data_IF_776179069879
#
_entry.id   IF_776179069879
#
_cell.length_a   1.000
_cell.length_b   1.000
_cell.length_c   1.000
_cell.angle_alpha   90.00
_cell.angle_beta   90.00
_cell.angle_gamma   90.00
#
_symmetry.space_group_name_H-M   'P 1'
#
loop_
_entity.id
_entity.type
_entity.pdbx_description
1 polymer ?
#
# COMPACT_ATOMS: atom_id res chain seq x y z
N UNK A 1 -8.98 -37.07 -19.81
CA UNK A 1 -9.30 -36.61 -18.14
C UNK A 1 -8.13 -36.73 -17.77
N UNK A 2 -7.24 -36.68 -18.06
CA UNK A 2 -5.50 -36.46 -17.37
C UNK A 2 -4.99 -35.85 -18.03
N UNK A 3 -5.23 -35.31 -18.72
CA UNK A 3 -4.51 -33.61 -19.04
C UNK A 3 -5.16 -32.42 -17.99
N UNK A 4 -6.61 -32.36 -17.62
CA UNK A 4 -7.09 -31.65 -16.93
C UNK A 4 -6.47 -31.01 -15.29
N UNK A 5 -6.30 -32.38 -14.67
CA UNK A 5 -5.68 -32.22 -13.36
C UNK A 5 -3.97 -32.01 -13.71
N UNK A 6 -3.62 -31.71 -14.43
CA UNK A 6 -1.71 -30.81 -14.15
C UNK A 6 -1.81 -29.42 -14.50
N UNK A 7 -2.78 -29.16 -14.60
CA UNK A 7 -3.26 -27.48 -14.74
C UNK A 7 -3.43 -26.97 -13.73
N UNK A 8 -4.39 -27.77 -13.30
CA UNK A 8 -5.07 -26.99 -11.58
C UNK A 8 -4.16 -26.95 -10.39
N UNK A 9 -2.98 -27.83 -10.77
CA UNK A 9 -2.04 -27.94 -9.51
C UNK A 9 -0.41 -26.89 -9.55
N UNK A 10 -0.49 -26.06 -10.41
CA UNK A 10 0.73 -25.10 -10.65
C UNK A 10 1.04 -24.31 -9.73
N UNK A 11 0.30 -23.82 -9.15
CA UNK A 11 -0.02 -22.98 -7.93
C UNK A 11 0.47 -23.88 -6.64
N UNK A 12 0.24 -25.23 -6.38
CA UNK A 12 0.91 -25.60 -5.34
C UNK A 12 2.40 -26.53 -5.69
N UNK A 13 2.51 -25.86 -6.93
CA UNK A 13 3.72 -26.92 -7.40
C UNK A 13 5.25 -26.26 -6.84
N UNK A 14 5.62 -27.56 -5.90
CA UNK A 14 7.36 -27.51 -5.61
C UNK A 14 8.54 -27.11 -6.38
N UNK A 15 8.93 -25.89 -6.76
CA UNK A 15 10.50 -26.10 -7.19
C UNK A 15 11.73 -25.65 -6.21
N UNK A 16 12.69 -26.52 -7.09
CA UNK A 16 13.95 -26.59 -6.20
C UNK A 16 14.01 -24.94 -5.41
N UNK A 17 15.01 -24.91 -4.70
CA UNK A 17 15.42 -23.32 -4.05
C UNK A 17 16.31 -22.51 -4.97
N UNK A 18 16.91 -23.49 -5.83
CA UNK A 18 18.10 -22.20 -6.72
C UNK A 18 17.16 -22.17 -7.44
N UNK A 19 15.60 -22.21 -8.47
CA UNK A 19 15.07 -21.68 -8.73
C UNK A 19 13.99 -20.72 -7.84
N UNK A 20 13.57 -21.14 -6.80
CA UNK A 20 13.06 -20.21 -6.15
C UNK A 20 13.18 -18.79 -5.87
N UNK A 21 14.81 -18.87 -5.59
CA UNK A 21 15.64 -18.08 -4.81
C UNK A 21 15.01 -16.62 -5.20
N UNK A 22 16.22 -16.90 -6.70
CA UNK A 22 15.97 -15.56 -8.09
C UNK A 22 14.30 -14.90 -8.22
N UNK A 23 13.59 -15.52 -8.31
CA UNK A 23 12.21 -15.66 -8.71
C UNK A 23 11.61 -14.53 -7.19
N UNK A 24 11.78 -15.35 -6.03
CA UNK A 24 11.57 -14.34 -5.23
C UNK A 24 12.13 -13.44 -4.63
N UNK A 25 12.98 -13.19 -4.98
CA UNK A 25 14.30 -11.94 -4.62
C UNK A 25 13.81 -10.67 -5.80
N UNK A 26 12.98 -11.44 -7.48
CA UNK A 26 12.19 -10.24 -8.25
C UNK A 26 11.27 -10.02 -7.74
N UNK A 27 10.19 -10.34 -6.95
CA UNK A 27 9.08 -9.88 -5.89
C UNK A 27 9.88 -9.22 -5.26
N UNK A 28 10.58 -9.50 -4.47
CA UNK A 28 11.42 -8.58 -3.38
C UNK A 28 11.96 -7.02 -3.52
N UNK A 29 12.29 -6.99 -4.97
CA UNK A 29 12.56 -5.74 -5.59
C UNK A 29 12.16 -4.90 -5.92
N UNK A 30 10.63 -5.74 -6.65
CA UNK A 30 9.81 -4.65 -7.69
C UNK A 30 9.15 -4.40 -6.37
N UNK A 31 8.61 -4.64 -4.88
CA UNK A 31 8.04 -4.67 -4.03
C UNK A 31 9.16 -3.11 -2.73
N UNK A 32 10.26 -3.46 -3.28
CA UNK A 32 10.55 -2.82 -2.32
C UNK A 32 10.79 -1.36 -1.82
N UNK A 33 10.44 -0.72 -3.35
CA UNK A 33 10.49 0.99 -2.94
C UNK A 33 9.34 1.17 -2.62
N UNK A 34 8.12 0.41 -2.88
CA UNK A 34 6.90 1.04 -2.00
C UNK A 34 6.84 0.78 -0.34
N UNK A 35 7.91 -0.29 -0.12
CA UNK A 35 7.51 -0.66 1.08
C UNK A 35 8.22 0.37 2.21
N UNK A 36 9.65 0.66 1.20
CA UNK A 36 10.50 1.51 2.45
C UNK A 36 10.05 2.92 2.24
N UNK A 37 9.40 3.39 1.45
CA UNK A 37 8.58 4.40 1.21
C UNK A 37 7.90 5.06 2.67
N UNK A 38 7.09 4.24 2.68
CA UNK A 38 6.31 4.80 3.54
C UNK A 38 6.52 5.09 4.82
N UNK A 39 7.66 4.00 5.84
CA UNK A 39 8.14 4.33 6.81
C UNK A 39 9.02 5.70 6.52
N UNK A 40 9.78 6.03 5.42
CA UNK A 40 10.91 7.17 5.24
C UNK A 40 9.50 8.21 5.09
N UNK A 41 8.38 8.27 4.25
CA UNK A 41 7.48 9.42 4.43
C UNK A 41 6.99 9.75 6.38
N UNK A 42 6.47 8.63 6.16
CA UNK A 42 5.89 8.94 8.13
C UNK A 42 6.92 9.03 9.12
N UNK A 43 8.34 8.57 9.18
CA UNK A 43 9.15 9.07 9.68
C UNK A 43 9.73 10.59 9.94
N UNK A 44 9.67 11.00 8.40
CA UNK A 44 10.19 12.40 7.69
C UNK A 44 8.85 13.64 8.40
N UNK A 45 7.48 12.94 8.51
CA UNK A 45 6.50 13.67 8.88
C UNK A 45 6.47 13.61 10.60
N UNK A 46 7.11 13.08 10.73
CA UNK A 46 6.64 12.98 12.32
C UNK A 46 7.99 13.27 12.95
N UNK A 47 8.89 13.62 12.13
CA UNK A 47 10.18 14.66 12.77
C UNK A 47 11.09 13.02 13.31
N UNK A 48 11.13 12.17 13.44
CA UNK A 48 11.71 10.93 13.90
C UNK A 48 12.99 10.87 13.51
N UNK A 49 13.94 10.39 14.46
CA UNK A 49 15.05 10.16 14.37
C UNK A 49 15.95 9.57 13.49
N UNK A 50 16.77 8.95 12.81
CA UNK A 50 17.69 7.96 12.20
C UNK A 50 17.77 6.57 12.68
N UNK A 51 17.39 6.60 13.91
CA UNK A 51 17.38 5.11 14.76
C UNK A 51 15.90 4.69 14.61
N UNK A 52 14.99 5.59 14.74
CA UNK A 52 13.43 5.34 14.91
C UNK A 52 13.09 5.03 13.03
N UNK A 53 13.49 5.60 12.98
CA UNK A 53 13.33 5.24 11.05
C UNK A 53 13.79 3.67 10.64
N UNK A 54 15.30 3.65 11.14
CA UNK A 54 15.77 2.57 10.70
C UNK A 54 15.00 0.95 11.50
N UNK A 55 13.95 1.68 12.80
CA UNK A 55 13.51 0.58 13.28
C UNK A 55 12.48 0.43 12.72
N UNK A 56 11.78 1.56 11.99
CA UNK A 56 10.03 1.07 10.97
C UNK A 56 10.38 0.69 9.77
N UNK A 57 11.27 0.59 9.53
CA UNK A 57 12.12 -0.25 8.00
C UNK A 57 12.13 -1.54 8.64
N UNK A 58 12.77 -1.53 9.29
CA UNK A 58 12.82 -3.37 9.93
C UNK A 58 11.66 -3.81 10.15
N UNK A 59 11.39 -3.30 10.78
CA UNK A 59 9.81 -3.61 11.29
C UNK A 59 8.78 -3.89 10.42
N UNK A 60 8.69 -3.30 9.54
CA UNK A 60 7.87 -2.98 7.77
C UNK A 60 8.65 -4.27 7.47
N UNK A 61 9.82 -4.27 7.01
CA UNK A 61 10.30 -5.67 5.85
C UNK A 61 9.91 -6.98 6.91
N UNK A 62 10.01 -6.77 7.97
CA UNK A 62 9.78 -8.49 8.80
C UNK A 62 8.10 -8.41 9.01
N UNK A 63 7.61 -7.47 8.96
CA UNK A 63 5.86 -8.05 9.07
C UNK A 63 5.08 -7.77 7.71
N UNK A 64 5.80 -7.29 6.51
CA UNK A 64 5.78 -7.64 5.05
C UNK A 64 5.87 -9.10 5.19
N UNK A 65 7.20 -9.62 5.03
CA UNK A 65 7.32 -10.70 5.35
C UNK A 65 6.75 -12.09 5.92
N UNK A 66 6.07 -11.68 6.82
CA UNK A 66 5.28 -12.41 7.89
C UNK A 66 3.79 -12.65 7.06
N UNK A 67 2.98 -11.19 6.74
CA UNK A 67 2.05 -10.85 6.18
C UNK A 67 1.88 -11.86 4.67
N UNK A 68 3.00 -11.78 3.93
CA UNK A 68 3.21 -12.30 3.11
C UNK A 68 2.96 -14.16 3.10
N UNK A 69 3.67 -14.53 3.77
CA UNK A 69 3.29 -15.93 4.44
C UNK A 69 1.96 -16.51 4.62
N UNK A 70 1.39 -15.70 5.38
CA UNK A 70 0.42 -15.85 6.06
C UNK A 70 -1.20 -15.61 5.10
N UNK A 71 -0.55 -14.94 3.52
CA UNK A 71 -1.51 -15.25 2.93
C UNK A 71 -0.79 -16.33 1.30
N UNK A 72 0.23 -16.35 1.37
CA UNK A 72 1.18 -17.07 0.31
C UNK A 72 0.80 -18.31 0.89
N UNK A 73 1.03 -19.12 1.81
CA UNK A 73 1.09 -20.45 2.40
C UNK A 73 0.06 -20.63 3.31
N UNK A 74 -0.16 -19.72 3.58
CA UNK A 74 -1.76 -19.65 4.56
C UNK A 74 -1.48 -20.19 5.93
N UNK A 75 -2.21 -20.49 6.99
CA UNK A 75 -2.48 -21.24 8.03
C UNK A 75 -3.79 -22.08 7.89
N UNK A 76 -3.56 -23.72 7.90
CA UNK A 76 -4.47 -24.73 7.50
C UNK A 76 -5.94 -24.44 6.59
N UNK A 77 -6.90 -24.36 7.33
CA UNK A 77 -7.87 -23.88 6.36
C UNK A 77 -8.42 -22.65 6.80
N UNK A 78 -8.34 -22.22 7.64
CA UNK A 78 -8.55 -20.87 8.27
C UNK A 78 -8.21 -19.39 7.74
N UNK A 79 -6.62 -19.19 7.64
CA UNK A 79 -6.24 -17.91 6.85
C UNK A 79 -5.80 -18.31 5.68
N UNK A 80 -5.44 -17.23 4.56
CA UNK A 80 -4.63 -17.26 3.86
C UNK A 80 -5.55 -17.53 2.30
N UNK A 81 -5.08 -16.64 1.11
CA UNK A 81 -5.89 -17.26 -0.03
C UNK A 81 -4.84 -18.03 -0.41
N UNK A 82 -3.79 -18.45 -0.16
CA UNK A 82 -2.88 -19.09 -1.08
C UNK A 82 -2.10 -19.28 -2.71
N UNK A 83 -2.38 -18.12 -2.59
CA UNK A 83 -1.85 -17.40 -4.52
C UNK A 83 -0.66 -17.02 -4.09
N UNK A 84 0.10 -16.60 -5.11
CA UNK A 84 1.44 -15.64 -5.74
C UNK A 84 1.06 -14.38 -4.94
N UNK A 85 0.60 -13.92 -3.83
CA UNK A 85 0.71 -12.52 -3.73
C UNK A 85 1.47 -11.61 -2.78
N UNK A 86 2.05 -10.85 -3.05
CA UNK A 86 2.93 -10.34 -1.89
C UNK A 86 2.33 -8.84 -0.76
N UNK A 87 2.73 -9.10 0.68
CA UNK A 87 1.62 -7.94 1.14
C UNK A 87 2.83 -7.28 1.62
N UNK A 88 2.25 -5.75 1.21
CA UNK A 88 3.04 -4.27 1.99
C UNK A 88 2.20 -3.51 2.79
N UNK A 89 3.19 -2.63 2.89
CA UNK A 89 2.14 -1.14 3.44
C UNK A 89 1.26 -0.59 2.53
N UNK A 90 0.43 0.00 3.21
CA UNK A 90 -0.91 0.48 2.08
C UNK A 90 -0.67 1.85 1.87
N UNK A 91 -0.69 2.41 0.58
CA UNK A 91 -0.56 3.50 0.32
C UNK A 91 -1.83 4.84 0.93
N UNK A 92 -2.88 4.15 1.15
CA UNK A 92 -4.26 4.53 1.71
C UNK A 92 -4.12 5.25 2.79
N UNK A 93 -3.37 4.25 3.69
CA UNK A 93 -2.95 4.75 5.01
C UNK A 93 -2.30 5.52 5.43
N UNK A 94 -1.05 5.90 4.58
CA UNK A 94 0.09 7.49 5.02
C UNK A 94 -1.16 8.15 5.35
N UNK A 95 -1.79 8.96 4.39
CA UNK A 95 -2.27 10.19 5.20
C UNK A 95 -3.00 10.52 6.21
N UNK A 96 -3.71 9.21 6.43
CA UNK A 96 -4.60 9.36 7.99
C UNK A 96 -3.24 8.61 9.13
N UNK A 97 -2.44 8.42 8.70
CA UNK A 97 -0.91 7.80 9.61
C UNK A 97 -0.69 9.12 10.13
N UNK A 98 -0.58 10.02 9.12
CA UNK A 98 0.31 11.19 9.28
C UNK A 98 -0.80 12.53 10.03
N UNK A 99 -1.88 12.05 10.12
CA UNK A 99 -2.46 13.25 10.81
C UNK A 99 -2.57 12.73 11.87
N UNK A 100 -2.98 11.50 12.30
CA UNK A 100 -3.22 10.32 13.88
C UNK A 100 -2.12 11.00 14.22
N UNK A 101 -0.71 11.04 14.06
CA UNK A 101 0.82 10.51 14.30
C UNK A 101 0.99 12.35 14.52
N UNK A 102 0.66 13.20 13.68
CA UNK A 102 0.59 14.34 13.90
C UNK A 102 0.28 15.07 15.35
N UNK A 103 -1.07 14.88 15.42
CA UNK A 103 -2.46 15.62 16.29
C UNK A 103 -1.68 14.47 17.83
N UNK A 104 -1.44 13.26 17.62
CA UNK A 104 -1.56 12.24 19.05
C UNK A 104 -0.60 11.05 19.43
N UNK A 105 0.90 11.38 18.18
CA UNK A 105 1.76 10.44 18.39
C UNK A 105 1.57 9.23 17.68
N UNK A 106 2.64 8.66 17.68
CA UNK A 106 2.68 6.87 17.11
C UNK A 106 2.13 5.82 17.44
N UNK A 107 2.17 6.15 18.90
CA UNK A 107 1.17 5.11 19.79
C UNK A 107 -0.47 4.64 19.15
N UNK A 108 -0.62 6.21 19.27
CA UNK A 108 -2.44 6.34 19.04
C UNK A 108 -2.39 5.43 17.77
N UNK A 109 -1.29 5.63 16.47
CA UNK A 109 -1.84 5.30 15.21
C UNK A 109 -1.70 3.55 15.64
N UNK A 110 -1.27 3.03 15.94
CA UNK A 110 -1.04 1.83 16.18
C UNK A 110 -1.74 0.77 17.17
N UNK A 111 -2.75 1.68 18.35
CA UNK A 111 -3.89 0.88 18.64
C UNK A 111 -4.92 1.26 17.47
N UNK A 112 -5.21 2.46 16.86
CA UNK A 112 -5.84 2.52 15.90
C UNK A 112 -5.63 1.03 14.64
N UNK A 113 -4.26 0.78 14.44
CA UNK A 113 -3.74 -0.34 13.36
C UNK A 113 -4.55 -1.71 14.09
N UNK A 114 -4.22 -1.85 15.50
CA UNK A 114 -4.83 -2.81 15.68
C UNK A 114 -5.90 -3.60 16.01
N UNK A 115 -7.01 -2.28 16.31
CA UNK A 115 -8.36 -2.39 16.61
C UNK A 115 -9.29 -2.55 15.40
N UNK A 116 -8.55 -1.89 14.24
CA UNK A 116 -9.04 -1.94 12.63
C UNK A 116 -8.61 -3.64 12.53
N UNK A 117 -7.56 -3.86 12.51
CA UNK A 117 -7.12 -5.01 11.96
C UNK A 117 -8.17 -6.09 12.69
N UNK A 118 -8.49 -5.87 13.88
CA UNK A 118 -9.14 -6.91 14.70
C UNK A 118 -10.69 -7.11 13.77
N UNK A 119 -11.43 -5.81 13.90
CA UNK A 119 -12.55 -5.27 13.35
C UNK A 119 -12.55 -5.91 11.74
N UNK A 120 -11.26 -5.97 10.70
CA UNK A 120 -11.72 -6.65 9.86
C UNK A 120 -11.62 -7.89 9.54
N UNK A 121 -10.50 -8.29 10.54
CA UNK A 121 -10.62 -10.17 10.49
C UNK A 121 -12.38 -10.80 11.35
N UNK A 122 -12.35 -10.32 11.79
CA UNK A 122 -13.90 -10.33 12.52
C UNK A 122 -15.30 -10.51 11.13
N UNK A 123 -15.02 -9.64 10.60
CA UNK A 123 -16.02 -8.95 9.07
C UNK A 123 -15.58 -9.94 8.12
N UNK A 124 -14.72 -10.17 8.20
CA UNK A 124 -14.13 -11.34 6.55
C UNK A 124 -15.07 -12.40 6.26
N UNK A 125 -16.42 -12.85 7.08
CA UNK A 125 -16.91 -14.09 6.64
C UNK A 125 -18.47 -12.94 6.22
N UNK A 126 -18.27 -11.85 6.37
CA UNK A 126 -19.64 -11.10 5.83
C UNK A 126 -19.08 -10.00 5.13
N UNK A 127 -17.71 -9.72 4.72
CA UNK A 127 -17.38 -9.20 3.94
C UNK A 127 -17.78 -8.87 2.25
N UNK A 128 -18.33 -10.19 1.82
CA UNK A 128 -19.09 -10.01 0.46
C UNK A 128 -20.46 -9.32 0.35
N UNK A 129 -21.14 -8.85 1.67
CA UNK A 129 -22.43 -7.90 1.96
C UNK A 129 -21.49 -6.86 1.61
N UNK A 130 -20.48 -6.12 2.35
CA UNK A 130 -20.08 -5.13 2.40
C UNK A 130 -19.69 -4.68 0.96
N UNK A 131 -18.86 -5.35 0.68
CA UNK A 131 -18.16 -4.88 -0.94
C UNK A 131 -19.44 -4.36 -1.91
N UNK A 132 -20.41 -4.85 -1.66
CA UNK A 132 -21.56 -4.07 -2.51
C UNK A 132 -22.05 -2.73 -2.16
N UNK A 133 -21.12 -1.90 -1.40
CA UNK A 133 -21.38 -0.76 -0.95
C UNK A 133 -20.47 0.20 -1.93
N UNK A 134 -19.13 -0.60 -2.54
CA UNK A 134 -18.16 -0.04 -2.80
C UNK A 134 -17.77 -1.06 -4.86
N UNK A 135 -18.39 -0.33 -5.44
CA UNK A 135 -18.57 -0.54 -6.96
C UNK A 135 -17.68 0.31 -7.30
N UNK A 136 -17.50 0.09 -8.56
CA UNK A 136 -16.00 0.72 -9.11
C UNK A 136 -16.39 2.50 -8.98
N UNK A 137 -17.74 3.26 -9.43
CA UNK A 137 -17.91 4.34 -9.31
C UNK A 137 -17.32 4.69 -7.77
N UNK A 138 -17.53 4.42 -6.86
CA UNK A 138 -17.20 4.22 -5.52
C UNK A 138 -15.25 4.20 -5.24
N UNK A 139 -15.02 2.94 -5.71
CA UNK A 139 -13.56 2.35 -5.21
C UNK A 139 -12.77 3.77 -6.39
N UNK A 140 -13.12 3.15 -7.61
CA UNK A 140 -11.98 4.71 -8.10
C UNK A 140 -12.27 6.05 -7.82
N UNK A 141 -13.19 6.44 -7.54
CA UNK A 141 -13.52 8.15 -7.04
C UNK A 141 -12.09 8.43 -5.62
N UNK A 142 -12.73 7.38 -4.69
CA UNK A 142 -11.36 7.43 -3.69
C UNK A 142 -10.20 6.37 -3.82
N UNK A 143 -10.04 6.11 -4.87
CA UNK A 143 -8.41 5.76 -4.92
C UNK A 143 -8.14 7.20 -5.75
N UNK A 144 -8.50 7.76 -6.39
CA UNK A 144 -7.92 8.74 -6.86
C UNK A 144 -7.89 9.70 -6.43
N UNK A 145 -8.68 10.27 -5.30
CA UNK A 145 -8.07 10.62 -4.21
C UNK A 145 -7.28 11.05 -3.27
N UNK A 146 -7.05 9.26 -3.11
CA UNK A 146 -5.82 8.87 -2.51
C UNK A 146 -4.59 9.39 -2.98
N UNK A 147 -4.13 8.81 -4.77
CA UNK A 147 -3.11 9.41 -4.92
C UNK A 147 -3.06 10.69 -5.14
N UNK A 148 -4.43 11.45 -5.48
CA UNK A 148 -3.76 13.13 -5.69
C UNK A 148 -3.40 13.72 -3.80
N UNK A 149 -4.52 13.59 -3.06
CA UNK A 149 -4.08 13.65 -1.72
C UNK A 149 -2.31 13.73 -1.13
N UNK A 150 -1.85 12.61 -2.40
CA UNK A 150 -0.68 12.06 -1.58
C UNK A 150 0.60 12.94 -2.11
N UNK A 151 0.40 13.67 -3.35
CA UNK A 151 1.23 14.59 -4.28
C UNK A 151 1.47 15.37 -3.39
N UNK A 152 0.78 15.99 -2.68
CA UNK A 152 1.49 17.56 -1.53
C UNK A 152 2.38 16.74 -0.88
N UNK A 153 2.27 15.70 -0.18
CA UNK A 153 2.98 14.98 0.45
C UNK A 153 4.83 14.42 -0.06
N UNK A 154 4.66 13.79 -1.00
CA UNK A 154 5.83 13.96 -2.38
C UNK A 154 6.53 15.31 -2.60
N UNK A 155 5.88 16.42 -2.73
CA UNK A 155 6.67 17.41 -3.16
C UNK A 155 7.15 18.02 -1.69
N UNK A 156 6.45 18.25 -0.37
CA UNK A 156 7.34 18.64 0.31
C UNK A 156 8.80 17.37 0.49
N UNK A 157 8.10 15.98 0.55
CA UNK A 157 9.67 15.49 0.18
C UNK A 157 10.69 16.15 -1.01
N UNK A 158 9.98 16.54 -2.02
CA UNK A 158 11.01 16.86 -3.13
C UNK A 158 11.34 18.17 -3.16
N UNK A 159 11.26 18.79 -2.01
CA UNK A 159 11.48 20.25 -1.51
C UNK A 159 12.84 19.97 -0.65
N UNK A 160 13.13 19.08 0.17
CA UNK A 160 13.88 18.91 1.18
C UNK A 160 13.27 18.15 2.28
N UNK A 161 11.83 18.24 2.63
CA UNK A 161 11.25 17.45 3.70
C UNK A 161 10.78 19.08 4.53
N UNK A 162 9.51 18.86 5.38
CA UNK A 162 9.04 19.98 5.99
C UNK A 162 9.58 20.30 6.90
N UNK A 163 9.52 21.15 6.98
CA UNK A 163 10.63 22.09 9.13
C UNK A 163 12.20 22.38 8.25
N UNK A 164 12.75 20.97 6.71
CA UNK A 164 14.13 21.60 7.16
C UNK A 164 14.29 23.22 6.34
N UNK A 165 15.75 23.03 7.02
CA UNK A 165 16.52 24.76 6.38
C UNK A 165 16.64 25.03 5.36
N UNK A 166 16.69 23.90 4.28
CA UNK A 166 16.75 23.93 3.11
C UNK A 166 15.29 23.52 2.22
N UNK A 167 14.63 23.68 3.11
CA UNK A 167 13.18 23.49 1.98
C UNK A 167 12.98 24.64 0.82
N UNK A 168 12.54 23.84 -0.06
CA UNK A 168 12.40 25.22 -1.68
C UNK A 168 13.81 25.13 -2.31
N UNK A 169 15.28 24.65 -1.74
CA UNK A 169 16.29 25.20 -2.36
C UNK A 169 15.90 24.35 -3.96
N UNK A 170 16.53 25.39 -4.84
CA UNK A 170 16.58 24.38 -6.39
C UNK A 170 17.00 23.39 -6.15
N UNK A 171 18.82 23.25 -5.58
CA UNK A 171 19.31 21.63 -5.83
C UNK A 171 18.42 20.57 -5.21
N UNK A 172 17.05 20.78 -4.10
CA UNK A 172 16.98 20.04 -4.30
C UNK A 172 15.48 19.25 -4.82
N UNK A 173 14.77 20.11 -5.68
CA UNK A 173 14.20 19.94 -6.52
C UNK A 173 14.61 19.37 -7.66
N UNK A 174 15.83 19.80 -7.93
CA UNK A 174 16.67 19.05 -9.18
C UNK A 174 16.84 18.16 -9.45
N UNK A 175 17.22 17.64 -7.86
CA UNK A 175 18.02 16.49 -7.52
C UNK A 175 16.42 14.99 -7.85
N UNK A 176 15.13 15.66 -7.16
CA UNK A 176 13.72 15.08 -7.47
C UNK A 176 13.69 15.07 -8.65
N UNK A 177 13.49 15.94 -9.32
CA UNK A 177 13.26 16.03 -11.03
C UNK A 177 14.56 14.71 -11.73
N UNK A 178 15.35 14.80 -11.46
CA UNK A 178 16.72 13.80 -11.74
C UNK A 178 16.59 12.95 -11.64
N UNK A 179 15.99 12.36 -10.55
CA UNK A 179 15.44 11.38 -10.07
C UNK A 179 14.13 10.56 -10.64
N UNK A 180 13.48 11.48 -11.14
CA UNK A 180 12.18 11.32 -11.70
C UNK A 180 12.41 10.90 -13.48
N UNK A 181 13.13 11.44 -13.71
CA UNK A 181 13.81 11.10 -14.79
C UNK A 181 14.34 9.78 -15.28
N UNK A 182 15.05 9.28 -14.50
CA UNK A 182 15.96 8.25 -14.40
C UNK A 182 14.73 7.20 -14.18
N UNK A 183 13.93 7.09 -13.77
CA UNK A 183 12.53 6.33 -13.64
C UNK A 183 11.81 6.55 -15.01
N UNK A 184 11.66 7.34 -15.36
CA UNK A 184 11.00 7.70 -16.85
C UNK A 184 11.69 7.13 -17.98
N UNK A 185 13.37 7.60 -17.81
CA UNK A 185 13.90 6.91 -18.97
C UNK A 185 14.31 5.23 -18.71
N UNK A 186 14.37 4.78 -17.63
CA UNK A 186 14.71 2.82 -17.54
C UNK A 186 12.51 2.46 -17.95
N UNK A 187 11.89 2.95 -17.65
CA UNK A 187 10.49 2.54 -18.13
C UNK A 187 10.97 2.82 -19.43
N UNK A 188 11.25 3.55 -20.52
CA UNK A 188 11.12 3.95 -21.73
C UNK A 188 12.03 3.09 -22.18
N UNK A 189 13.00 2.65 -21.68
CA UNK A 189 14.45 2.07 -23.02
C UNK A 189 14.55 0.57 -22.56
N UNK A 190 13.92 -0.14 -21.46
CA UNK A 190 14.32 -1.25 -20.50
C UNK A 190 12.75 -2.10 -20.60
N UNK A 191 12.92 -3.19 -20.50
CA UNK A 191 11.47 -4.06 -20.66
C UNK A 191 11.45 -5.22 -19.37
N UNK A 192 10.81 -5.90 -19.08
CA UNK A 192 10.81 -6.74 -18.62
C UNK A 192 11.26 -6.60 -16.73
N UNK A 193 11.84 -7.44 -16.37
CA UNK A 193 11.54 -7.22 -14.78
C UNK A 193 12.94 -5.50 -14.52
N UNK A 194 13.93 -5.51 -15.38
CA UNK A 194 14.51 -4.25 -15.21
C UNK A 194 13.09 -2.53 -14.93
N UNK A 195 12.43 -3.12 -16.12
CA UNK A 195 11.22 -2.26 -15.86
C UNK A 195 10.41 -2.17 -14.77
N UNK A 196 10.45 -3.22 -14.27
CA UNK A 196 9.41 -3.68 -13.18
C UNK A 196 9.90 -2.70 -11.98
N UNK A 197 11.57 -2.54 -11.72
CA UNK A 197 12.45 -2.08 -10.74
C UNK A 197 12.66 -0.81 -10.96
N UNK A 198 11.98 0.31 -12.53
CA UNK A 198 12.43 1.41 -12.61
C UNK A 198 12.33 2.46 -11.06
N UNK A 199 11.96 2.24 -10.38
CA UNK A 199 11.46 3.52 -9.19
C UNK A 199 12.70 2.97 -7.94
N UNK A 200 12.82 2.02 -8.15
CA UNK A 200 14.26 1.50 -7.43
C UNK A 200 15.69 1.57 -7.70
N UNK A 201 15.93 1.51 -9.34
CA UNK A 201 16.58 2.20 -10.21
C UNK A 201 17.06 3.57 -9.46
N UNK A 202 15.87 4.32 -10.24
CA UNK A 202 15.71 5.58 -9.63
C UNK A 202 16.19 6.53 -8.26
N UNK A 203 15.68 5.55 -7.35
CA UNK A 203 16.10 5.87 -5.98
C UNK A 203 17.28 5.48 -5.73
N UNK A 204 18.18 4.52 -6.17
CA UNK A 204 19.60 4.14 -6.11
C UNK A 204 20.66 5.01 -7.01
N UNK A 205 20.10 4.88 -7.77
CA UNK A 205 21.27 6.20 -8.62
C UNK A 205 20.62 7.68 -8.55
N UNK A 206 19.55 7.89 -8.00
CA UNK A 206 19.63 9.26 -7.31
C UNK A 206 20.10 9.44 -5.96
N UNK A 207 20.12 8.64 -5.28
CA UNK A 207 21.13 8.26 -3.62
C UNK A 207 22.81 8.81 -4.08
N UNK A 208 22.96 8.08 -4.82
CA UNK A 208 24.40 7.81 -5.38
C UNK A 208 24.48 9.34 -6.09
N UNK A 209 23.91 10.00 -6.63
CA UNK A 209 24.34 11.55 -6.99
C UNK A 209 24.20 12.20 -6.62
N UNK A 210 23.26 12.02 -4.83
CA UNK A 210 23.28 12.82 -3.40
C UNK A 210 24.22 12.65 -2.92
N UNK A 211 24.94 11.31 -2.77
CA UNK A 211 26.08 11.30 -2.01
C UNK A 211 27.50 12.43 -2.99
N UNK A 212 27.58 12.32 -4.37
CA UNK A 212 28.38 13.40 -4.67
C UNK A 212 27.94 14.99 -4.80
N UNK A 213 26.41 14.64 -4.06
CA UNK A 213 26.30 16.35 -3.75
C UNK A 213 26.67 16.65 -2.03
N UNK A 214 26.99 16.05 -1.08
CA UNK A 214 27.12 15.64 0.34
C UNK A 214 26.00 15.72 0.85
N UNK A 215 24.68 15.13 0.39
CA UNK A 215 23.48 15.05 1.05
C UNK A 215 23.17 13.48 1.64
N UNK A 216 24.40 12.98 1.70
CA UNK A 216 24.29 11.54 1.88
C UNK A 216 24.83 10.99 3.23
N UNK A 217 24.67 10.86 4.77
CA UNK A 217 25.18 10.43 5.69
C UNK A 217 25.14 8.47 6.15
N UNK A 218 26.14 8.35 6.14
CA UNK A 218 26.18 6.90 6.60
C UNK A 218 26.68 6.45 8.03
N UNK A 219 26.43 7.61 8.64
CA UNK A 219 26.54 7.32 10.20
C UNK A 219 25.35 6.11 11.09
N UNK A 220 24.14 6.25 10.39
CA UNK A 220 22.83 5.09 10.61
C UNK A 220 23.34 3.64 10.17
N UNK A 221 24.17 3.66 9.16
CA UNK A 221 24.49 1.96 8.78
C UNK A 221 25.90 1.58 9.70
N UNK A 222 26.56 2.71 9.81
CA UNK A 222 27.57 2.32 10.89
C UNK A 222 26.96 1.96 12.28
N UNK A 223 26.24 2.47 12.93
CA UNK A 223 25.65 2.57 14.20
C UNK A 223 24.83 1.17 14.60
N UNK A 224 24.26 0.98 13.04
CA UNK A 224 23.22 -0.09 13.32
C UNK A 224 23.92 -1.47 13.60
N UNK A 225 23.41 -2.61 14.18
CA UNK A 225 23.72 -3.65 14.60
C UNK A 225 23.05 -4.68 13.43
N UNK A 226 24.59 -5.90 13.15
CA UNK A 226 24.27 -6.48 12.31
C UNK A 226 22.63 -7.32 12.47
N UNK A 227 22.25 -7.92 13.64
CA UNK A 227 21.06 -8.64 13.77
C UNK A 227 20.42 -7.83 15.33
N UNK A 228 19.02 -8.14 14.59
CA UNK A 228 18.44 -7.67 15.91
C UNK A 228 17.12 -8.32 15.30
N UNK A 229 16.44 -8.49 16.49
CA UNK A 229 15.01 -9.22 16.69
C UNK A 229 14.13 -7.88 16.79
N UNK A 230 12.80 -7.75 15.65
CA UNK A 230 12.05 -6.63 16.16
C UNK A 230 11.08 -6.79 17.44
N UNK A 231 11.43 -5.57 17.98
CA UNK A 231 10.72 -6.01 19.22
C UNK A 231 8.94 -5.05 19.25
N UNK A 232 8.10 -6.00 19.54
CA UNK A 232 6.95 -5.47 20.04
C UNK A 232 7.04 -3.96 20.65
N UNK A 233 5.51 -3.65 20.34
CA UNK A 233 5.57 -2.43 21.09
C UNK A 233 6.80 -1.70 21.29
N UNK A 234 7.31 -1.60 20.71
CA UNK A 234 9.19 -0.53 20.59
C UNK A 234 9.07 1.09 21.03
N UNK A 235 7.71 1.49 20.52
CA UNK A 235 7.54 2.80 20.66
C UNK A 235 6.43 3.48 21.89
N UNK A 236 6.29 2.26 22.77
CA UNK A 236 5.53 2.47 23.53
C UNK A 236 3.98 1.63 23.77
N UNK A 237 3.08 1.83 24.84
CA UNK A 237 2.29 0.64 25.12
C UNK A 237 1.15 1.86 23.78
N UNK A 238 0.37 1.08 23.13
CA UNK A 238 -0.60 1.50 22.30
C UNK A 238 -2.32 2.33 22.99
N UNK A 239 -2.18 3.65 22.18
CA UNK A 239 -3.10 4.51 23.03
C UNK A 239 -4.88 3.98 22.21
N UNK A 240 -5.58 3.98 22.78
CA UNK A 240 -6.90 3.09 21.68
C UNK A 240 -7.78 4.92 22.48
N UNK A 241 -8.01 5.16 20.74
CA UNK A 241 -8.89 6.23 20.36
C UNK A 241 -10.10 6.45 19.63
N UNK A 242 -11.25 6.36 19.84
CA UNK A 242 -12.01 6.00 19.11
C UNK A 242 -12.22 7.34 17.87
N UNK A 243 -11.75 8.00 17.44
CA UNK A 243 -11.47 8.73 15.87
C UNK A 243 -10.83 8.14 15.48
N UNK A 244 -9.66 8.00 15.68
CA UNK A 244 -8.15 6.93 15.25
C UNK A 244 -8.30 5.79 15.02
N UNK A 245 -9.66 5.01 15.74
CA UNK A 245 -9.85 3.89 14.98
C UNK A 245 -10.76 3.59 14.46
N UNK A 246 -11.69 4.68 14.49
CA UNK A 246 -12.82 4.88 13.12
C UNK A 246 -11.55 5.23 11.75
N UNK A 247 -11.21 6.11 11.88
CA UNK A 247 -10.47 6.58 10.34
C UNK A 247 -9.91 5.29 10.37
N UNK A 248 -8.78 4.53 10.77
CA UNK A 248 -7.95 2.94 10.59
C UNK A 248 -8.95 2.03 10.28
N UNK A 249 -10.77 1.76 10.28
CA UNK A 249 -11.16 1.23 9.94
C UNK A 249 -11.85 1.54 8.47
N UNK A 250 -12.26 2.54 8.36
CA UNK A 250 -12.81 2.86 7.09
C UNK A 250 -11.81 2.26 5.75
N UNK A 251 -10.42 2.94 6.43
CA UNK A 251 -8.86 2.42 5.75
C UNK A 251 -8.54 1.05 5.49
N UNK A 252 -8.91 0.25 6.53
CA UNK A 252 -8.87 -1.18 6.26
C UNK A 252 -10.01 -1.57 5.14
N UNK A 253 -11.25 -1.10 5.38
CA UNK A 253 -12.19 -1.80 4.80
C UNK A 253 -11.71 -1.29 3.06
N UNK A 254 -11.30 -0.03 2.72
CA UNK A 254 -11.32 0.17 1.48
C UNK A 254 -9.55 -0.54 1.11
N UNK A 255 -8.79 -0.65 1.74
CA UNK A 255 -7.59 -1.28 1.22
C UNK A 255 -8.22 -3.02 1.13
N UNK A 256 -9.25 -3.49 1.98
CA UNK A 256 -9.62 -5.25 1.57
C UNK A 256 -9.97 -5.34 0.75
N UNK A 257 -11.12 -4.21 -0.02
CA UNK A 257 -11.93 -3.89 -1.41
C UNK A 257 -10.70 -4.16 -2.66
N UNK A 258 -9.17 -3.44 -2.36
CA UNK A 258 -8.30 -3.37 -3.05
C UNK A 258 -8.15 -4.40 -3.02
N UNK A 259 -7.10 -5.30 -1.80
CA UNK A 259 -6.83 -6.91 -1.72
C UNK A 259 -7.67 -7.84 -2.81
N UNK A 260 -9.53 -7.51 -2.41
CA UNK A 260 -9.61 -8.47 -3.47
C UNK A 260 -9.90 -8.55 -4.61
N UNK A 261 -9.63 -7.34 -5.18
CA UNK A 261 -9.00 -7.06 -6.77
C UNK A 261 -7.84 -7.90 -6.95
N UNK A 262 -7.22 -7.76 -6.33
CA UNK A 262 -5.70 -8.69 -6.87
C UNK A 262 -5.83 -9.94 -6.38
N UNK A 263 -6.38 -10.68 -5.18
CA UNK A 263 -6.68 -11.80 -5.42
C UNK A 263 -7.20 -12.65 -6.55
N UNK A 264 -8.54 -11.47 -7.27
CA UNK A 264 -9.06 -12.13 -8.25
C UNK A 264 -8.64 -12.29 -9.83
N UNK A 265 -7.82 -10.77 -10.07
CA UNK A 265 -6.87 -11.06 -10.47
C UNK A 265 -5.43 -12.09 -11.18
N UNK A 266 -5.01 -12.34 -9.71
CA UNK A 266 -3.93 -13.46 -9.56
C UNK A 266 -4.59 -14.45 -9.51
N UNK A 267 -5.88 -15.08 -9.04
CA UNK A 267 -6.26 -16.10 -9.65
C UNK A 267 -6.90 -16.77 -10.99
N UNK A 268 -7.32 -15.18 -11.84
CA UNK A 268 -7.21 -15.60 -12.91
C UNK A 268 -5.95 -16.09 -14.27
N UNK A 269 -4.65 -15.68 -13.43
CA UNK A 269 -3.57 -15.29 -14.32
C UNK A 269 -2.91 -16.61 -13.89
N UNK A 270 -3.37 -17.04 -12.65
CA UNK A 270 -2.86 -18.53 -12.70
C UNK A 270 -3.59 -19.41 -12.78
N UNK A 271 -4.58 -18.83 -13.36
CA UNK A 271 -5.83 -20.23 -13.54
C UNK A 271 -6.48 -20.99 -12.49
N UNK A 272 -6.88 -20.19 -11.56
CA UNK A 272 -6.88 -21.07 -10.26
C UNK A 272 -8.43 -19.68 -9.78
N UNK A 273 -9.55 -19.85 -10.23
CA UNK A 273 -10.48 -18.99 -9.83
C UNK A 273 -10.34 -18.89 -8.48
N UNK A 274 -10.77 -17.77 -7.69
CA UNK A 274 -11.02 -17.87 -6.27
C UNK A 274 -12.52 -17.80 -5.95
N UNK A 275 -12.14 -18.82 -4.99
CA UNK A 275 -14.05 -19.01 -4.27
C UNK A 275 -14.69 -18.22 -3.18
N UNK A 276 -15.98 -17.77 -2.99
CA UNK A 276 -16.00 -17.10 -1.90
C UNK A 276 -15.09 -17.22 -0.05
N UNK A 277 -15.20 -18.78 -0.60
CA UNK A 277 -14.11 -19.03 1.20
C UNK A 277 -13.10 -18.48 0.81
N UNK A 278 -12.38 -18.68 -0.55
CA UNK A 278 -10.82 -18.39 -0.39
C UNK A 278 -10.90 -16.69 -0.37
N UNK A 279 -11.35 -16.38 -0.91
CA UNK A 279 -11.43 -14.65 -0.30
C UNK A 279 -11.73 -14.58 0.75
N UNK A 280 -12.65 -15.09 1.79
CA UNK A 280 -12.89 -14.85 3.05
C UNK A 280 -11.88 -14.78 3.63
N UNK A 281 -10.86 -16.12 3.59
CA UNK A 281 -9.41 -16.50 3.83
C UNK A 281 -8.68 -15.87 3.97
N UNK A 282 -8.64 -14.98 2.77
CA UNK A 282 -7.78 -13.50 2.33
C UNK A 282 -7.89 -12.91 2.85
N UNK A 283 -9.05 -12.26 3.24
CA UNK A 283 -9.36 -10.95 3.76
C UNK A 283 -9.13 -10.80 5.38
N UNK A 284 -9.49 -12.29 6.18
CA UNK A 284 -9.18 -12.90 7.29
C UNK A 284 -7.58 -12.52 7.77
N UNK A 285 -6.76 -12.84 6.47
CA UNK A 285 -5.59 -12.91 6.78
C UNK A 285 -4.35 -11.37 6.97
N UNK A 286 -5.57 -10.78 5.88
CA UNK A 286 -5.57 -9.45 5.63
C UNK A 286 -5.28 -8.88 6.96
N UNK A 287 -6.67 -9.01 7.87
CA UNK A 287 -6.62 -8.25 9.32
C UNK A 287 -5.88 -8.60 10.35
N UNK A 288 -5.45 -9.85 10.25
CA UNK A 288 -4.54 -10.73 10.87
C UNK A 288 -2.79 -9.75 10.93
N UNK A 289 -2.53 -9.44 9.53
CA UNK A 289 -1.65 -9.12 9.20
C UNK A 289 -1.74 -7.54 9.45
N UNK A 290 -2.35 -6.58 9.62
CA UNK A 290 -2.78 -5.52 10.16
C UNK A 290 -2.68 -5.54 11.60
N UNK A 291 -2.80 -6.53 12.29
CA UNK A 291 -3.32 -6.68 13.91
C UNK A 291 -1.65 -6.73 14.37
N UNK A 292 -1.07 -7.47 13.98
CA UNK A 292 0.72 -7.84 13.92
C UNK A 292 1.35 -6.55 13.17
N UNK A 293 1.05 -5.96 12.30
CA UNK A 293 1.48 -4.74 12.18
C UNK A 293 1.19 -3.46 13.18
N UNK A 294 0.27 -3.56 14.21
CA UNK A 294 -0.21 -2.58 14.88
C UNK A 294 1.17 -3.20 16.17
N UNK A 295 0.66 -4.61 16.27
CA UNK A 295 1.81 -5.11 17.66
C UNK A 295 3.23 -4.94 17.29
N UNK A 296 4.13 -5.07 16.21
CA UNK A 296 4.99 -5.07 15.44
C UNK A 296 5.51 -3.38 15.63
N UNK A 297 4.54 -2.60 15.40
CA UNK A 297 4.57 -0.77 15.28
C UNK A 297 5.66 -0.54 14.13
N UNK A 298 4.69 -1.51 12.78
CA UNK A 298 4.94 -1.30 11.34
C UNK A 298 3.72 -1.08 10.92
N UNK A 299 2.58 -1.65 9.65
CA UNK A 299 1.75 -0.59 9.20
C UNK A 299 0.52 -1.60 8.95
N UNK A 300 -0.41 -1.00 8.56
CA UNK A 300 -1.90 -1.72 7.84
C UNK A 300 -0.97 -2.06 6.52
N UNK A 301 -1.14 -3.65 5.91
CA UNK A 301 -0.51 -4.05 5.07
C UNK A 301 -1.57 -4.41 4.14
N UNK A 302 -1.65 -4.56 2.72
CA UNK A 302 -2.54 -5.31 1.71
C UNK A 302 -1.61 -6.14 0.58
N UNK A 303 -2.18 -6.72 -0.12
CA UNK A 303 -1.92 -7.56 -1.51
C UNK A 303 -1.49 -6.08 -2.48
N UNK A 304 -0.24 -5.98 -2.72
CA UNK A 304 0.63 -5.49 -4.01
C UNK A 304 0.17 -5.55 -5.24
N UNK A 305 -0.26 -4.73 -6.35
CA UNK A 305 -0.82 -5.31 -7.23
C UNK A 305 -0.14 -5.06 -8.10
N UNK A 306 1.36 -4.24 -7.94
CA UNK A 306 2.40 -3.86 -8.86
C UNK A 306 3.04 -5.32 -8.86
N UNK A 307 3.52 -6.33 -8.10
CA UNK A 307 3.73 -7.65 -8.36
C UNK A 307 2.98 -8.58 -9.26
N UNK A 308 1.91 -8.81 -9.22
CA UNK A 308 0.84 -9.18 -10.46
C UNK A 308 1.16 -8.84 -11.77
N UNK A 309 2.04 -8.13 -12.03
CA UNK A 309 2.86 -7.90 -13.64
C UNK A 309 4.11 -8.63 -13.86
N UNK A 310 4.28 -9.14 -12.49
CA UNK A 310 6.17 -10.03 -12.18
C UNK A 310 5.31 -11.65 -12.88
N UNK A 311 4.54 -12.07 -12.34
CA UNK A 311 3.38 -13.23 -12.44
C UNK A 311 3.05 -13.38 -13.91
N UNK A 312 3.21 -12.47 -14.74
CA UNK A 312 2.48 -12.19 -16.37
C UNK A 312 3.91 -12.78 -16.94
N UNK A 313 4.73 -11.46 -16.29
CA UNK A 313 5.97 -11.83 -17.53
C UNK A 313 7.24 -13.04 -17.21
N UNK A 314 6.83 -13.85 -15.75
CA UNK A 314 8.01 -15.10 -15.20
C UNK A 314 7.26 -16.04 -16.25
N UNK A 315 5.65 -16.35 -16.03
CA UNK A 315 4.92 -17.43 -16.00
C UNK A 315 4.88 -18.21 -15.07
N UNK A 316 5.72 -18.04 -14.42
CA UNK A 316 5.29 -19.06 -12.93
C UNK A 316 4.24 -18.22 -12.19
N UNK A 317 3.70 -19.36 -11.79
CA UNK A 317 2.22 -19.59 -11.48
C UNK A 317 2.39 -19.95 -9.85
N UNK A 318 3.22 -20.62 -8.97
CA UNK A 318 3.40 -20.86 -7.88
C UNK A 318 3.65 -20.15 -6.82
N UNK A 319 2.75 -20.22 -6.02
CA UNK A 319 2.37 -19.57 -4.85
C UNK A 319 3.71 -19.76 -3.68
N UNK A 320 4.92 -20.63 -4.12
CA UNK A 320 5.72 -20.83 -3.42
C UNK A 320 7.19 -19.77 -3.76
N UNK A 321 7.04 -19.42 -5.06
CA UNK A 321 8.08 -18.17 -5.10
C UNK A 321 7.76 -16.81 -4.22
N UNK A 322 6.00 -16.33 -3.88
CA UNK A 322 5.30 -15.49 -2.72
C UNK A 322 6.43 -15.85 -1.15
N UNK A 323 6.70 -17.25 -0.82
CA UNK A 323 6.60 -17.85 0.16
C UNK A 323 8.21 -17.52 0.52
N UNK A 324 9.24 -17.80 -0.89
CA UNK A 324 10.37 -17.77 -0.52
C UNK A 324 10.44 -16.12 -0.63
N UNK A 325 10.03 -15.09 -0.93
CA UNK A 325 9.52 -13.64 -0.94
C UNK A 325 9.86 -13.43 0.49
N UNK A 326 9.12 -13.91 1.07
CA UNK A 326 8.26 -13.91 2.26
C UNK A 326 9.76 -14.08 3.76
N UNK A 327 10.37 -15.09 3.27
CA UNK A 327 11.33 -15.60 4.21
C UNK A 327 11.92 -14.33 3.92
N UNK A 328 12.55 -13.85 2.52
CA UNK A 328 13.67 -13.14 2.62
C UNK A 328 13.34 -11.82 2.75
N UNK A 329 12.10 -11.17 2.71
CA UNK A 329 12.16 -10.04 4.17
C UNK A 329 11.78 -9.93 5.28
N UNK A 330 11.64 -11.22 5.91
CA UNK A 330 11.85 -11.48 7.33
C UNK A 330 13.53 -11.42 7.49
N UNK A 331 14.51 -12.04 7.05
CA UNK A 331 15.30 -12.08 6.93
C UNK A 331 15.88 -10.08 6.84
N UNK A 332 15.76 -10.04 5.72
CA UNK A 332 15.84 -8.23 5.47
C UNK A 332 15.94 -7.66 6.84
N UNK A 333 14.79 -7.60 7.07
CA UNK A 333 13.97 -7.22 8.53
C UNK A 333 14.62 -7.33 9.81
N UNK A 334 15.54 -8.90 9.69
CA UNK A 334 16.25 -9.13 11.16
C UNK A 334 17.88 -8.17 10.99
N UNK A 335 18.06 -7.48 9.92
CA UNK A 335 19.26 -7.06 9.84
C UNK A 335 19.03 -5.59 9.86
N UNK A 336 19.46 -4.65 10.54
CA UNK A 336 18.95 -3.50 10.81
C UNK A 336 20.12 -2.69 10.06
N UNK A 337 21.45 -2.98 9.85
CA UNK A 337 22.35 -2.55 8.63
C UNK A 337 21.76 -1.91 7.41
N UNK A 338 20.76 -3.38 7.17
CA UNK A 338 20.36 -3.27 6.04
C UNK A 338 18.84 -1.76 6.22
N UNK A 339 18.01 -1.90 6.97
CA UNK A 339 17.06 -1.05 6.96
C UNK A 339 17.82 0.64 7.49
N UNK A 340 18.98 0.70 7.63
CA UNK A 340 19.61 1.19 7.75
C UNK A 340 20.30 1.97 6.62
N UNK A 341 20.20 1.41 5.55
CA UNK A 341 20.83 1.71 4.58
C UNK A 341 19.77 2.65 3.65
N UNK A 342 18.74 2.57 4.01
CA UNK A 342 17.16 3.04 2.89
C UNK A 342 17.21 4.07 3.57
N UNK A 343 17.19 4.21 4.89
CA UNK A 343 17.48 5.91 5.79
C UNK A 343 18.57 6.95 4.66
N UNK A 344 19.38 6.21 4.75
CA UNK A 344 20.40 7.15 3.51
C UNK A 344 20.08 7.53 2.11
N UNK A 345 18.45 7.41 1.18
CA UNK A 345 18.27 8.53 0.25
C UNK A 345 17.76 9.54 1.18
N UNK A 346 17.87 10.60 0.60
CA UNK A 346 17.40 11.88 0.86
C UNK A 346 15.93 12.09 0.68
N UNK A 347 15.51 12.76 1.03
CA UNK A 347 14.30 13.36 0.96
C UNK A 347 13.84 13.55 0.07
N UNK A 348 14.71 14.56 -1.35
CA UNK A 348 14.35 15.14 -2.53
C UNK A 348 14.66 13.92 -3.55
N UNK A 349 15.47 12.71 -3.11
CA UNK A 349 15.23 11.43 -4.08
C UNK A 349 14.25 10.48 -3.80
N UNK A 350 13.57 10.46 -2.69
CA UNK A 350 12.10 9.90 -2.09
C UNK A 350 10.87 10.65 -2.39
N UNK A 351 11.08 12.15 -2.84
CA UNK A 351 10.21 12.89 -3.62
C UNK A 351 9.78 12.40 -4.90
N UNK A 352 10.97 12.35 -5.46
CA UNK A 352 10.99 12.44 -7.44
C UNK A 352 10.33 10.77 -7.27
N UNK A 353 10.73 10.43 -6.67
CA UNK A 353 10.36 8.85 -6.55
C UNK A 353 8.97 8.75 -6.33
N UNK A 354 8.31 9.19 -5.16
CA UNK A 354 7.25 9.16 -4.62
C UNK A 354 5.95 9.65 -5.66
N UNK A 355 6.66 10.93 -6.35
CA UNK A 355 5.77 11.85 -7.15
C UNK A 355 4.96 10.87 -8.66
N UNK A 356 6.05 9.71 -9.05
CA UNK A 356 5.57 8.45 -9.87
C UNK A 356 4.88 7.98 -8.89
N UNK A 357 4.83 6.93 -7.72
CA UNK A 357 4.09 6.09 -7.52
C UNK A 357 2.88 6.93 -6.88
N UNK A 358 2.45 7.96 -5.92
CA UNK A 358 1.37 8.27 -5.41
C UNK A 358 0.91 8.72 -7.07
N UNK A 359 1.27 9.14 -7.85
CA UNK A 359 0.50 9.65 -9.54
C UNK A 359 0.01 8.37 -9.84
N UNK A 360 0.69 7.35 -10.25
CA UNK A 360 0.37 5.95 -10.38
C UNK A 360 -0.49 5.59 -9.12
N UNK A 361 -1.11 5.57 -8.23
CA UNK A 361 -2.39 5.71 -7.64
C UNK A 361 -3.54 6.09 -8.16
N UNK A 362 -3.25 7.21 -8.12
CA UNK A 362 -4.25 8.30 -8.85
C UNK A 362 -4.93 7.64 -10.06
N UNK A 363 -4.23 7.33 -10.89
CA UNK A 363 -4.13 6.70 -12.42
C UNK A 363 -4.67 5.30 -12.15
N UNK A 364 -4.23 4.59 -11.16
CA UNK A 364 -5.11 3.28 -11.29
C UNK A 364 -6.51 3.29 -10.52
N UNK A 365 -6.84 4.78 -9.93
CA UNK A 365 -8.24 5.23 -9.57
C UNK A 365 -8.70 5.51 -11.12
N UNK A 366 -8.33 6.44 -11.69
CA UNK A 366 -8.90 6.70 -12.98
C UNK A 366 -9.51 5.63 -13.86
N UNK A 367 -8.42 4.31 -13.98
CA UNK A 367 -8.50 3.24 -14.66
C UNK A 367 -9.58 2.50 -14.56
N UNK A 368 -9.66 2.33 -13.02
CA UNK A 368 -11.51 1.66 -12.39
C UNK A 368 -12.52 2.80 -13.10
N UNK A 369 -12.62 3.79 -13.20
CA UNK A 369 -13.87 4.59 -13.74
C UNK A 369 -14.10 4.74 -14.92
N UNK A 370 -12.75 4.41 -15.68
CA UNK A 370 -13.49 3.80 -17.51
C UNK A 370 -14.50 2.51 -17.21
N UNK A 371 -14.51 1.63 -16.49
CA UNK A 371 -15.63 1.07 -16.21
C UNK A 371 -17.16 1.46 -15.52
N UNK A 372 -17.10 2.85 -15.59
CA UNK A 372 -18.33 3.54 -14.88
C UNK A 372 -19.08 3.87 -16.38
N UNK A 373 -20.28 3.48 -16.00
CA UNK A 373 -20.93 4.40 -17.51
C UNK A 373 -21.58 5.55 -17.12
N UNK A 374 -20.52 6.60 -17.41
CA UNK A 374 -20.34 7.97 -17.67
C UNK A 374 -21.94 8.70 -18.31
N UNK A 375 -22.45 8.15 -18.93
CA UNK A 375 -23.85 9.09 -19.50
C UNK A 375 -25.02 8.82 -18.55
N UNK A 376 -24.54 7.79 -17.45
CA UNK A 376 -25.30 8.09 -16.55
C UNK A 376 -25.33 9.14 -15.58
N UNK A 377 -26.14 10.53 -15.32
CA UNK A 377 -25.83 11.60 -14.66
C UNK A 377 -25.71 11.47 -13.21
N UNK A 378 -26.16 10.71 -12.63
CA UNK A 378 -25.94 10.24 -10.97
C UNK A 378 -24.45 9.67 -10.95
N UNK A 379 -23.80 9.22 -11.72
CA UNK A 379 -22.60 8.58 -11.97
C UNK A 379 -21.46 9.49 -11.57
N UNK A 380 -22.09 10.90 -13.00
CA UNK A 380 -20.90 11.77 -12.70
C UNK A 380 -21.36 12.56 -11.51
N UNK A 381 -21.85 12.79 -10.88
CA UNK A 381 -22.23 13.89 -9.51
C UNK A 381 -21.75 12.92 -8.52
N UNK A 382 -21.89 11.77 -8.36
CA UNK A 382 -20.95 11.10 -7.32
C UNK A 382 -19.44 10.96 -7.53
N UNK A 383 -18.90 10.83 -8.66
CA UNK A 383 -17.31 11.14 -8.89
C UNK A 383 -16.89 12.47 -9.10
N UNK A 384 -17.83 13.42 -9.47
CA UNK A 384 -17.52 14.53 -8.69
C UNK A 384 -17.24 15.35 -7.36
N UNK A 385 -18.33 14.95 -6.76
CA UNK A 385 -18.27 15.18 -5.44
C UNK A 385 -17.13 15.00 -4.42
N UNK A 386 -17.57 13.29 -4.63
CA UNK A 386 -15.91 12.61 -3.77
C UNK A 386 -14.85 13.11 -4.21
N UNK A 387 -13.94 13.87 -5.68
CA UNK A 387 -12.74 13.90 -6.02
C UNK A 387 -13.39 15.86 -4.89
N UNK A 388 -14.01 16.34 -5.05
CA UNK A 388 -14.13 17.56 -4.77
C UNK A 388 -13.69 17.70 -3.58
N UNK A 389 -14.84 16.81 -2.47
CA UNK A 389 -14.88 17.27 -1.23
C UNK A 389 -13.57 16.25 -0.86
N UNK A 390 -13.26 15.11 -1.46
CA UNK A 390 -11.80 14.39 -0.77
C UNK A 390 -10.66 15.51 -0.79
N UNK A 391 -10.95 16.13 -1.57
CA UNK A 391 -9.44 17.44 -2.02
C UNK A 391 -9.87 18.87 -1.58
N UNK A 392 -11.46 18.89 -0.91
CA UNK A 392 -11.63 19.97 0.09
C UNK A 392 -10.30 20.81 1.37
N UNK A 393 -10.16 19.51 1.83
CA UNK A 393 -9.59 19.59 3.26
C UNK A 393 -8.17 20.00 2.82
N UNK A 394 -6.94 19.29 1.91
CA UNK A 394 -5.73 19.52 1.31
C UNK A 394 -5.88 20.80 0.91
N UNK A 395 -6.76 21.16 0.14
CA UNK A 395 -6.58 22.32 -0.55
C UNK A 395 -7.37 23.67 -0.10
N UNK A 396 -7.54 23.73 0.83
CA UNK A 396 -8.74 24.70 1.84
C UNK A 396 -8.82 24.01 3.04
N UNK A 397 -7.83 24.09 4.21
CA UNK A 397 -7.84 23.29 5.37
C UNK A 397 -9.07 24.35 6.52
N UNK A 398 -8.40 25.92 6.53
CA UNK A 398 -9.45 26.86 6.95
C UNK A 398 -10.84 26.94 6.39
N UNK A 399 -11.50 26.17 5.69
CA UNK A 399 -12.58 25.94 5.52
C UNK A 399 -13.18 25.09 6.74
N UNK A 400 -12.40 24.31 6.81
CA UNK A 400 -13.19 23.59 8.01
C UNK A 400 -12.55 23.65 9.69
N UNK A 401 -12.18 24.70 9.76
CA UNK A 401 -11.63 24.94 11.14
C UNK A 401 -12.58 25.31 12.42
N UNK A 402 -13.44 25.94 12.05
CA UNK A 402 -14.36 26.35 13.01
C UNK A 402 -15.96 24.61 13.15
N UNK A 403 -15.60 23.53 12.47
CA UNK A 403 -16.74 22.55 12.53
C UNK A 403 -15.94 21.65 13.60
N UNK A 404 -17.27 20.85 14.42
CA UNK A 404 -17.23 20.20 15.69
C UNK A 404 -16.02 19.35 15.36
N UNK A 405 -15.14 18.48 16.25
CA UNK A 405 -13.81 17.68 15.66
C UNK A 405 -14.02 16.49 14.72
N UNK A 406 -15.11 15.62 15.37
CA UNK A 406 -15.36 14.92 14.13
C UNK A 406 -15.74 14.77 12.86
N UNK A 407 -16.75 15.92 12.48
CA UNK A 407 -17.18 16.39 11.19
C UNK A 407 -15.73 17.36 10.66
N UNK A 408 -14.93 17.86 11.13
CA UNK A 408 -13.41 18.10 10.57
C UNK A 408 -12.61 17.19 10.34
N UNK A 409 -12.29 16.44 11.01
CA UNK A 409 -11.89 14.80 10.81
C UNK A 409 -11.56 14.21 9.50
N UNK A 410 -13.03 13.90 9.72
CA UNK A 410 -14.00 13.46 8.13
C UNK A 410 -13.75 13.86 6.90
N UNK A 411 -13.60 15.36 7.11
CA UNK A 411 -13.54 16.36 5.68
C UNK A 411 -12.04 16.85 5.89
N UNK A 412 -11.10 16.59 6.72
CA UNK A 412 -9.71 17.01 6.47
C UNK A 412 -9.02 15.92 6.04
N UNK A 413 -9.46 14.58 5.62
CA UNK A 413 -8.92 13.45 5.55
C UNK A 413 -9.75 12.81 3.86
N UNK A 414 -8.56 13.39 2.68
CA UNK A 414 -9.31 13.59 2.03
C UNK A 414 -9.77 12.04 1.71
N UNK A 415 -9.19 10.83 1.43
CA UNK A 415 -10.04 9.60 1.05
C UNK A 415 -10.86 9.34 1.88
N UNK A 416 -11.38 9.63 3.17
CA UNK A 416 -12.02 9.20 4.32
C UNK A 416 -13.72 10.08 3.59
N UNK A 417 -13.18 11.35 3.59
CA UNK A 417 -14.28 12.40 2.79
C UNK A 417 -14.63 11.81 1.51
N UNK A 418 -13.90 11.41 0.69
CA UNK A 418 -14.02 10.71 -1.07
C UNK A 418 -14.90 9.79 -0.90
N UNK A 419 -14.47 8.44 0.29
CA UNK A 419 -15.26 7.49 0.72
C UNK A 419 -16.63 7.69 1.34
N UNK A 420 -16.52 8.48 2.27
CA UNK A 420 -18.13 8.59 2.81
C UNK A 420 -19.18 9.06 1.24
N UNK A 421 -18.82 10.67 0.83
CA UNK A 421 -19.21 11.55 -0.20
C UNK A 421 -20.16 10.29 -1.45
N UNK A 422 -19.15 9.40 -1.73
CA UNK A 422 -19.40 8.53 -2.83
C UNK A 422 -20.16 7.25 -2.22
N UNK A 423 -19.90 6.76 -0.97
CA UNK A 423 -20.42 5.90 -1.18
C UNK A 423 -22.23 6.23 -0.47
N UNK A 424 -22.91 7.63 0.19
CA UNK A 424 -24.05 8.25 0.08
C UNK A 424 -24.47 8.43 -0.97
N UNK A 425 -23.46 8.83 -1.75
CA UNK A 425 -24.28 9.53 -3.12
C UNK A 425 -24.64 8.31 -3.90
N UNK A 426 -23.63 7.17 -4.35
CA UNK A 426 -24.20 5.74 -4.79
C UNK A 426 -25.22 5.59 -4.16
N UNK A 427 -25.31 5.21 -2.74
CA UNK A 427 -26.60 4.71 -2.15
C UNK A 427 -28.18 5.68 -2.60
N UNK A 428 -27.99 7.07 -2.57
CA UNK A 428 -28.88 7.71 -2.97
C UNK A 428 -29.38 7.61 -4.61
N UNK A 429 -27.99 7.47 -5.53
CA UNK A 429 -28.83 7.48 -6.89
C UNK A 429 -28.95 5.89 -7.23
N UNK A 430 -28.40 4.78 -7.11
CA UNK A 430 -28.64 3.77 -7.62
C UNK A 430 -29.01 2.50 -6.42
N UNK A 431 -29.42 2.85 -5.43
CA UNK A 431 -29.93 2.16 -4.19
C UNK A 431 -30.69 1.11 -4.87
N UNK A 432 -31.31 0.51 -6.29
CA UNK A 432 -31.90 -0.37 -6.52
C UNK A 432 -31.38 -1.12 -6.87
N UNK A 433 -29.82 -0.81 -7.50
CA UNK A 433 -28.91 -1.72 -8.49
C UNK A 433 -28.30 -2.14 -7.32
N UNK A 434 -27.60 -0.97 -5.61
CA UNK A 434 -27.01 -2.21 -4.99
C UNK A 434 -27.74 -3.40 -4.39
N UNK A 435 -29.15 -3.17 -3.91
CA UNK A 435 -29.86 -4.58 -3.01
C UNK A 435 -30.49 -4.95 -4.62
N UNK A 436 -29.89 -5.28 -5.50
CA UNK A 436 -30.48 -6.44 -6.31
C UNK A 436 -30.26 -7.56 -6.12
N UNK A 437 -30.68 -8.63 -6.60
CA UNK A 437 -30.05 -10.26 -5.96
C UNK A 437 -29.45 -10.23 -6.87
N UNK A 438 -28.65 -9.60 -7.90
CA UNK A 438 -27.27 -9.81 -8.89
C UNK A 438 -26.06 -9.76 -8.15
N UNK A 439 -25.13 -10.84 -7.93
CA UNK A 439 -23.76 -11.08 -7.71
C UNK A 439 -22.95 -9.96 -8.27
N UNK A 440 -22.46 -9.53 -7.06
CA UNK A 440 -21.31 -8.60 -7.26
C UNK A 440 -20.09 -8.33 -8.04
N UNK A 441 -20.26 -7.98 -9.26
CA UNK A 441 -19.20 -7.97 -9.87
C UNK A 441 -18.24 -7.34 -9.52
N UNK A 442 -16.45 -7.94 -9.59
CA UNK A 442 -15.92 -7.79 -8.79
C UNK A 442 -15.09 -7.39 -10.24
N UNK A 443 -15.07 -6.06 -10.74
CA UNK A 443 -14.52 -6.25 -12.04
C UNK A 443 -12.56 -5.72 -12.15
N UNK A 444 -12.31 -6.71 -12.81
CA UNK A 444 -11.03 -7.36 -12.96
C UNK A 444 -10.52 -6.12 -14.26
N UNK A 445 -9.40 -5.37 -14.01
CA UNK A 445 -9.10 -4.77 -15.11
C UNK A 445 -8.50 -5.57 -16.78
N UNK A 446 -8.92 -5.23 -17.80
CA UNK A 446 -9.17 -6.26 -19.36
C UNK A 446 -7.63 -6.91 -19.18
N UNK A 447 -6.92 -5.65 -18.95
CA UNK A 447 -5.52 -6.18 -19.01
C UNK A 447 -4.82 -7.03 -18.18
N UNK A 448 -5.30 -7.06 -16.97
CA UNK A 448 -4.94 -8.35 -15.97
C UNK A 448 -5.71 -10.09 -16.27
N UNK A 449 -6.35 -9.83 -17.33
CA UNK A 449 -7.26 -11.19 -17.69
C UNK A 449 -7.00 -11.60 -19.07
N UNK A 450 -5.71 -10.94 -19.19
CA UNK A 450 -4.78 -11.20 -20.66
C UNK A 450 -3.50 -11.93 -20.21
#
# INVERSE_FOLDING_TARGET
GKKMNTENNQVDSKLPFRKLFPLGLQHVLAMYAGAIAVPLILGGALALNAQQITFLIAADLFTCGIATLLQAFGIGNLLGVKLPVILACSFIAVSPMISIGKQYGLTTIYGAVIVAGIILAVLAPVFGKIIRIFPPVVTGSLITVVGLSLTSVAFNSAAGGTGSKSFGDPKNLALAAFTLLIILVVNKYFKGFIQAIAVLIGLIVGTIVASFMGMVSFSAVSQASWLHIVTPFYFGVPVFRVDAIITMTIVSLIAAVEALGVFIAVGNIVKKPTSTESLVKGIRAEGIAQLLGGVLNSFPYTSFSQNVGLLVLSKVRTRFVCVCAGIILIILGLIPKFAALATTIPAPVLGGATLVMFGMVAVTGMRILFEVDMNKSGNLLIIASAVALGMGGKIAPAAFALLPHYLKMILEEGPIAAALTAIILNLFFNWKEIFSDSEPIIHIPDELSS
#
